data_IF_683477115076
#
_entry.id   IF_683477115076
#
_cell.length_a   1.000
_cell.length_b   1.000
_cell.length_c   1.000
_cell.angle_alpha   90.00
_cell.angle_beta   90.00
_cell.angle_gamma   90.00
#
_symmetry.space_group_name_H-M   'P 1'
#
loop_
_entity.id
_entity.type
_entity.pdbx_description
1 polymer ?
#
# COMPACT_ATOMS: atom_id res chain seq x y z
N UNK A 1 -1.21 15.50 43.52
CA UNK A 1 -0.72 14.57 43.06
C UNK A 1 0.26 14.86 42.36
N UNK A 2 1.73 14.02 42.31
CA UNK A 2 2.87 14.67 41.05
C UNK A 2 2.83 13.60 39.70
N UNK A 3 3.05 14.57 38.60
CA UNK A 3 3.32 13.90 37.63
C UNK A 3 4.42 14.37 36.79
N UNK A 4 5.05 13.88 35.48
CA UNK A 4 6.05 13.50 35.38
C UNK A 4 5.85 14.27 33.88
N UNK A 5 6.08 15.66 33.41
CA UNK A 5 5.33 16.23 32.27
C UNK A 5 6.70 15.83 31.07
N UNK A 6 6.66 15.66 29.91
CA UNK A 6 7.52 15.96 29.17
C UNK A 6 8.26 16.98 28.65
N UNK A 7 9.40 17.23 28.31
CA UNK A 7 10.13 18.23 28.64
C UNK A 7 10.08 18.64 26.84
N UNK A 8 9.85 17.86 26.04
CA UNK A 8 10.15 18.08 24.49
C UNK A 8 8.80 18.73 23.72
N UNK A 9 7.91 18.24 24.37
CA UNK A 9 6.51 19.21 24.22
C UNK A 9 5.35 19.56 25.10
N UNK A 10 6.32 19.81 26.37
CA UNK A 10 4.90 20.23 27.42
C UNK A 10 3.97 19.63 27.62
N UNK A 11 3.48 18.71 26.82
CA UNK A 11 2.00 18.28 27.02
C UNK A 11 1.80 16.72 27.24
N UNK A 12 2.43 15.38 26.89
CA UNK A 12 2.83 14.38 27.44
C UNK A 12 3.55 14.51 28.74
N UNK A 13 2.77 13.26 29.22
CA UNK A 13 3.41 13.46 30.95
C UNK A 13 3.18 11.87 31.48
N UNK A 14 3.89 10.81 32.21
CA UNK A 14 3.06 10.31 32.95
C UNK A 14 3.14 10.01 34.31
N UNK A 15 2.54 9.28 35.13
CA UNK A 15 2.57 9.31 36.49
C UNK A 15 3.22 8.90 37.31
N UNK A 16 4.44 7.68 36.80
CA UNK A 16 5.81 7.48 36.98
C UNK A 16 7.16 8.05 36.13
N UNK A 17 8.03 8.46 37.05
CA UNK A 17 9.30 8.60 36.34
C UNK A 17 10.23 8.06 35.48
N UNK A 18 9.62 6.55 35.09
CA UNK A 18 9.82 5.59 34.41
C UNK A 18 9.71 5.68 32.86
N UNK A 19 10.06 6.73 32.54
CA UNK A 19 9.89 6.58 30.93
C UNK A 19 11.06 7.34 30.37
N UNK A 20 11.19 7.24 28.84
CA UNK A 20 12.62 7.24 28.22
C UNK A 20 13.05 8.82 27.30
N UNK A 21 11.73 9.34 27.59
CA UNK A 21 11.87 11.37 27.81
C UNK A 21 12.62 11.29 28.57
N UNK A 22 13.22 12.91 28.43
CA UNK A 22 13.15 13.50 30.00
C UNK A 22 12.13 14.75 30.30
N UNK A 23 12.14 14.46 31.64
CA UNK A 23 10.86 15.33 32.29
C UNK A 23 10.91 15.98 33.70
N UNK A 24 10.00 16.91 33.62
CA UNK A 24 9.80 17.46 34.95
C UNK A 24 8.77 17.34 35.83
N UNK A 25 8.74 17.07 37.18
CA UNK A 25 8.10 16.68 37.90
C UNK A 25 6.96 17.82 38.15
N UNK A 26 6.03 17.81 38.15
CA UNK A 26 4.50 18.82 38.25
C UNK A 26 3.83 18.40 39.61
N UNK A 27 3.14 19.25 40.19
CA UNK A 27 1.57 19.35 40.91
C UNK A 27 0.94 19.63 40.54
N UNK A 28 -0.21 18.64 40.32
CA UNK A 28 -1.60 18.83 39.83
C UNK A 28 -2.26 18.40 40.98
N UNK A 29 -3.79 18.51 40.52
CA UNK A 29 -4.61 18.16 41.30
C UNK A 29 -5.54 17.03 41.58
N UNK A 30 -6.14 16.40 42.31
CA UNK A 30 -6.26 14.89 42.58
C UNK A 30 -7.37 14.80 40.81
N UNK A 31 -7.63 14.08 40.09
CA UNK A 31 -8.28 14.03 39.05
C UNK A 31 -7.57 14.64 37.58
N UNK A 32 -6.77 15.50 37.70
CA UNK A 32 -6.13 15.97 36.40
C UNK A 32 -6.54 15.36 35.30
N UNK A 33 -6.92 15.77 34.20
CA UNK A 33 -6.85 15.01 32.80
C UNK A 33 -5.74 16.30 32.02
N UNK A 34 -5.10 16.40 31.62
CA UNK A 34 -3.82 16.66 30.54
C UNK A 34 -4.67 17.14 29.08
N UNK A 35 -5.75 15.82 28.71
CA UNK A 35 -6.11 16.56 26.86
C UNK A 35 -6.51 17.92 26.74
N UNK A 36 -5.76 18.02 25.86
CA UNK A 36 -6.17 19.99 25.44
C UNK A 36 -5.56 20.78 26.04
N UNK A 37 -4.07 20.40 27.24
CA UNK A 37 -4.14 21.62 28.07
C UNK A 37 -1.83 21.19 27.63
N UNK A 38 -1.33 22.05 27.53
CA UNK A 38 0.14 22.22 27.81
C UNK A 38 0.42 23.23 29.17
N UNK A 39 1.62 22.43 29.57
CA UNK A 39 2.53 23.70 30.45
C UNK A 39 3.61 24.79 30.53
N UNK A 40 2.87 25.99 30.88
CA UNK A 40 3.81 26.67 30.81
C UNK A 40 4.93 26.75 31.90
N UNK A 41 5.98 27.02 31.36
CA UNK A 41 7.04 26.88 32.18
C UNK A 41 7.37 28.20 32.73
N UNK A 42 6.80 29.11 32.28
CA UNK A 42 7.10 30.58 32.82
C UNK A 42 6.31 31.17 33.81
N UNK A 43 4.94 30.57 33.80
CA UNK A 43 4.24 31.05 34.49
C UNK A 43 4.08 29.72 35.67
N UNK A 44 4.88 28.23 35.46
CA UNK A 44 4.49 27.48 36.06
C UNK A 44 2.72 26.72 36.39
N UNK A 45 2.35 27.35 35.03
CA UNK A 45 0.70 26.62 34.65
C UNK A 45 0.37 25.53 33.87
N UNK A 46 -0.79 25.23 33.91
CA UNK A 46 -1.29 24.32 32.81
C UNK A 46 -2.17 25.32 32.09
N UNK A 47 -1.69 25.62 30.84
CA UNK A 47 -2.83 26.53 30.26
C UNK A 47 -3.39 25.57 28.72
N UNK A 48 -5.47 25.96 28.69
CA UNK A 48 -5.71 25.63 27.52
C UNK A 48 -4.91 24.88 26.30
N UNK A 49 -4.55 24.11 25.37
CA UNK A 49 -4.60 24.80 24.10
C UNK A 49 -5.30 25.33 23.70
N UNK A 50 -4.70 26.47 22.67
CA UNK A 50 -5.97 26.49 21.22
C UNK A 50 -6.91 25.85 20.81
N UNK A 51 -7.85 26.24 20.62
CA UNK A 51 -9.23 25.45 20.53
C UNK A 51 -8.71 25.21 19.05
N UNK A 52 -8.92 23.69 18.22
CA UNK A 52 -8.70 23.95 16.82
C UNK A 52 -9.58 24.09 15.90
N UNK A 53 -9.79 24.94 15.56
CA UNK A 53 -10.92 25.10 14.20
C UNK A 53 -11.50 24.12 14.01
N UNK A 54 -12.79 24.17 14.21
CA UNK A 54 -13.79 23.57 13.35
C UNK A 54 -13.54 23.28 11.86
N UNK A 55 -13.48 22.36 11.03
CA UNK A 55 -13.67 22.38 9.78
C UNK A 55 -14.59 23.21 9.25
N UNK A 56 -14.45 24.46 8.01
CA UNK A 56 -15.77 24.56 7.76
C UNK A 56 -16.44 23.74 6.50
N UNK A 57 -17.53 24.08 6.54
CA UNK A 57 -18.16 23.46 5.51
C UNK A 57 -17.73 23.39 3.71
N UNK A 58 -16.97 24.79 3.97
CA UNK A 58 -16.12 23.88 2.53
C UNK A 58 -15.06 23.39 2.32
N UNK A 59 -13.90 23.30 3.68
CA UNK A 59 -12.99 22.17 3.73
C UNK A 59 -13.48 20.92 4.09
N UNK A 60 -14.88 20.86 4.60
CA UNK A 60 -15.44 19.85 4.66
C UNK A 60 -15.70 18.85 3.10
N UNK A 61 -16.48 19.40 2.31
CA UNK A 61 -16.52 19.33 0.84
C UNK A 61 -15.73 19.10 -0.28
N UNK A 62 -14.66 19.98 0.22
CA UNK A 62 -13.00 19.50 -0.51
C UNK A 62 -12.62 17.98 -0.10
N UNK A 63 -12.58 18.13 1.14
CA UNK A 63 -11.78 16.36 1.54
C UNK A 63 -12.91 15.19 0.90
N UNK A 64 -14.50 15.71 0.92
CA UNK A 64 -15.46 14.51 0.63
C UNK A 64 -15.07 14.41 -1.25
N UNK A 65 -15.11 15.38 -1.83
CA UNK A 65 -14.14 15.48 -2.88
C UNK A 65 -13.09 15.15 -3.08
N UNK A 66 -11.73 14.90 -2.43
CA UNK A 66 -10.75 14.71 -2.40
C UNK A 66 -10.86 13.15 -2.20
N UNK A 67 -11.43 12.47 -1.28
CA UNK A 67 -11.66 11.44 -1.01
C UNK A 67 -12.34 10.49 -2.34
N UNK A 68 -13.49 10.93 -2.85
CA UNK A 68 -13.91 10.50 -3.68
C UNK A 68 -13.08 10.48 -5.45
N UNK A 69 -12.42 11.66 -5.33
CA UNK A 69 -11.34 11.54 -6.29
C UNK A 69 -10.18 10.23 -6.27
N UNK A 70 -10.15 9.94 -4.98
CA UNK A 70 -8.77 8.76 -4.54
C UNK A 70 -9.27 7.82 -4.75
N UNK A 71 -10.81 7.67 -4.64
CA UNK A 71 -11.30 6.34 -4.73
C UNK A 71 -11.49 5.95 -6.38
N UNK A 72 -11.79 6.58 -7.07
CA UNK A 72 -11.88 6.59 -8.32
C UNK A 72 -10.35 6.66 -8.98
N UNK A 73 -9.20 7.16 -8.41
CA UNK A 73 -7.98 6.85 -8.94
C UNK A 73 -7.52 5.67 -8.50
N UNK A 74 -8.20 4.71 -7.32
CA UNK A 74 -7.74 3.00 -6.76
C UNK A 74 -8.15 2.25 -7.73
N UNK A 75 -9.64 2.79 -8.06
CA UNK A 75 -10.54 1.74 -8.75
C UNK A 75 -10.06 1.76 -10.73
N UNK A 76 -9.64 2.88 -10.73
CA UNK A 76 -8.87 2.79 -12.20
C UNK A 76 -7.62 2.20 -12.43
N UNK A 77 -6.73 2.39 -11.67
CA UNK A 77 -5.57 1.63 -11.64
C UNK A 77 -5.57 0.11 -11.35
N UNK A 78 -6.42 -0.39 -10.94
CA UNK A 78 -7.14 -1.81 -10.74
C UNK A 78 -7.14 -2.07 -11.72
N UNK A 79 -8.47 -1.66 -12.61
CA UNK A 79 -9.08 -1.99 -13.80
C UNK A 79 -7.94 -1.92 -15.04
N UNK A 80 -6.99 -0.97 -14.91
CA UNK A 80 -6.12 -0.99 -16.21
C UNK A 80 -4.94 -2.37 -15.50
N UNK A 81 -4.76 -2.65 -14.29
CA UNK A 81 -3.93 -3.57 -13.84
C UNK A 81 -4.84 -5.01 -14.56
N UNK A 82 -6.31 -4.91 -13.74
CA UNK A 82 -6.70 -6.78 -14.58
C UNK A 82 -6.87 -6.97 -15.75
N UNK A 83 -6.90 -5.48 -16.19
CA UNK A 83 -7.19 -5.56 -18.44
C UNK A 83 -5.70 -6.16 -18.78
N UNK A 84 -4.33 -5.18 -17.78
CA UNK A 84 -3.30 -6.02 -18.45
C UNK A 84 -2.69 -7.57 -18.17
N UNK A 85 -3.14 -7.93 -16.96
CA UNK A 85 -3.10 -9.52 -16.65
C UNK A 85 -4.48 -10.55 -17.75
N UNK A 86 -5.15 -9.44 -17.57
CA UNK A 86 -5.94 -10.42 -19.12
C UNK A 86 -5.30 -10.47 -20.84
N UNK A 87 -4.90 -9.24 -20.91
CA UNK A 87 -4.17 -9.04 -22.75
C UNK A 87 -3.10 -10.45 -22.27
N UNK A 88 -2.52 -9.98 -21.48
CA UNK A 88 -1.18 -10.91 -20.61
C UNK A 88 -1.62 -12.58 -21.19
N UNK A 89 -3.02 -12.92 -20.16
CA UNK A 89 -3.00 -14.08 -20.02
C UNK A 89 -3.52 -14.59 -21.52
N UNK A 90 -4.16 -14.12 -22.62
CA UNK A 90 -4.80 -14.16 -24.04
C UNK A 90 -3.65 -14.58 -24.62
N UNK A 91 -2.72 -13.39 -24.93
CA UNK A 91 -1.65 -13.56 -25.75
C UNK A 91 -0.89 -14.91 -25.69
N UNK A 92 -0.39 -15.40 -24.27
CA UNK A 92 0.11 -16.57 -23.87
C UNK A 92 -1.02 -17.85 -24.17
N UNK A 93 -1.91 -18.25 -23.92
CA UNK A 93 -3.25 -18.55 -24.40
C UNK A 93 -2.49 -18.97 -26.03
N UNK A 94 -3.15 -17.78 -26.96
CA UNK A 94 -2.84 -18.14 -28.47
C UNK A 94 -1.61 -18.55 -28.47
N UNK A 95 -0.35 -18.13 -28.05
CA UNK A 95 1.23 -18.35 -28.33
C UNK A 95 1.00 -20.05 -27.76
N UNK A 96 0.54 -20.33 -26.82
CA UNK A 96 0.58 -21.81 -26.31
C UNK A 96 -0.23 -22.84 -27.93
N UNK A 97 -1.11 -22.56 -27.71
CA UNK A 97 -2.08 -23.45 -29.14
C UNK A 97 -1.53 -23.14 -30.36
N UNK A 98 0.03 -21.88 -30.44
CA UNK A 98 0.41 -22.13 -31.98
C UNK A 98 1.65 -22.72 -31.09
N UNK A 99 2.05 -23.13 -30.83
CA UNK A 99 3.19 -23.78 -30.05
C UNK A 99 2.76 -25.44 -30.25
N UNK A 100 1.56 -25.98 -29.81
CA UNK A 100 0.62 -26.98 -30.41
C UNK A 100 0.78 -27.68 -31.65
N UNK A 101 0.21 -26.44 -32.25
CA UNK A 101 -0.16 -26.75 -33.14
C UNK A 101 1.53 -27.38 -34.72
N UNK A 102 2.34 -26.27 -34.62
CA UNK A 102 3.63 -26.30 -35.14
C UNK A 102 4.19 -27.56 -34.60
N UNK A 103 4.29 -28.09 -32.97
CA UNK A 103 4.83 -29.58 -32.65
C UNK A 103 4.31 -30.72 -33.35
N UNK A 104 3.07 -30.64 -33.67
CA UNK A 104 1.92 -31.84 -34.48
C UNK A 104 2.43 -31.63 -36.08
N UNK A 105 2.41 -30.28 -36.55
CA UNK A 105 2.85 -30.30 -38.14
C UNK A 105 4.32 -31.38 -37.82
N UNK A 106 5.39 -30.50 -36.96
CA UNK A 106 6.92 -30.97 -37.33
C UNK A 106 6.92 -32.98 -36.96
N UNK A 107 5.78 -32.92 -36.06
CA UNK A 107 5.60 -34.98 -35.92
C UNK A 107 5.24 -35.37 -37.54
N UNK A 108 4.23 -34.41 -37.93
CA UNK A 108 3.88 -35.25 -39.24
C UNK A 108 5.03 -35.12 -40.27
N UNK A 109 5.47 -34.12 -40.51
CA UNK A 109 6.35 -34.08 -41.25
C UNK A 109 7.95 -35.24 -41.11
N UNK A 110 8.12 -35.75 -39.97
CA UNK A 110 9.07 -36.27 -39.46
C UNK A 110 8.69 -37.60 -40.17
N UNK A 111 7.24 -37.88 -39.53
CA UNK A 111 6.65 -39.07 -39.98
C UNK A 111 7.01 -39.17 -41.48
N UNK A 112 6.75 -38.47 -42.53
CA UNK A 112 6.30 -38.90 -43.77
C UNK A 112 7.84 -38.88 -44.17
N UNK A 113 8.66 -38.15 -43.47
CA UNK A 113 10.06 -38.35 -43.91
C UNK A 113 10.91 -39.84 -43.30
N UNK A 114 10.46 -40.19 -42.41
CA UNK A 114 11.04 -41.51 -41.80
C UNK A 114 9.65 -42.87 -42.77
N UNK A 115 8.87 -42.28 -43.24
CA UNK A 115 7.93 -43.50 -44.03
C UNK A 115 8.37 -43.53 -45.79
N UNK A 116 9.36 -42.90 -45.55
CA UNK A 116 10.16 -43.07 -47.31
C UNK A 116 11.46 -44.16 -47.50
N UNK A 117 11.81 -45.15 -46.67
CA UNK A 117 13.07 -45.95 -46.73
C UNK A 117 13.45 -46.56 -48.13
N UNK A 118 12.54 -46.03 -49.20
CA UNK A 118 12.68 -47.04 -50.56
C UNK A 118 12.82 -45.74 -51.94
N UNK A 119 14.01 -45.00 -51.90
CA UNK A 119 14.63 -44.64 -53.09
C UNK A 119 15.83 -45.45 -52.88
N UNK A 120 15.93 -47.29 -53.09
CA UNK A 120 16.91 -48.01 -53.33
C UNK A 120 17.37 -47.87 -54.17
N UNK A 121 18.27 -46.94 -55.00
CA UNK A 121 18.83 -47.40 -56.10
C UNK A 121 18.92 -48.38 -56.60
N UNK A 122 17.90 -49.03 -57.93
CA UNK A 122 18.64 -50.44 -58.25
C UNK A 122 19.20 -50.10 -59.77
N UNK A 123 20.19 -49.21 -59.35
CA UNK A 123 21.28 -49.18 -60.42
C UNK A 123 22.26 -50.35 -60.87
N UNK A 124 21.91 -51.65 -61.68
CA UNK A 124 22.05 -52.13 -62.11
C UNK A 124 22.11 -52.91 -63.46
N UNK A 125 23.12 -52.81 -64.30
CA UNK A 125 23.36 -53.60 -65.90
C UNK A 125 22.73 -52.90 -66.78
#
# INVERSE_FOLDING_TARGET
>A
MIIYVNKADMRSYSYTPDVVWETIAVEVPNGFVGGAKTYDLSTNTWVDDPAIPLPTKEELKAYEKEQMLHDLQVKHHELQTTMNMHLLLDEQIEAAEIARQLKSVKLQIKTLQYENPYEVSYGFY
#
